data_IF_873452624879
#
_entry.id   IF_873452624879
#
_cell.length_a   1.000
_cell.length_b   1.000
_cell.length_c   1.000
_cell.angle_alpha   90.00
_cell.angle_beta   90.00
_cell.angle_gamma   90.00
#
_symmetry.space_group_name_H-M   'P 1'
#
loop_
_entity.id
_entity.type
_entity.pdbx_description
1 polymer ?
#
# COMPACT_ATOMS: atom_id res chain seq x y z
N UNK A 1 -15.90 0.37 -2.09
CA UNK A 1 -14.77 0.44 -1.38
C UNK A 1 -14.98 0.85 -0.12
N UNK A 2 -16.01 1.26 0.81
CA UNK A 2 -16.34 1.30 1.86
C UNK A 2 -16.60 0.17 2.48
N UNK A 3 -16.00 -0.80 2.27
CA UNK A 3 -16.33 -2.25 2.58
C UNK A 3 -15.60 -2.20 3.88
N UNK A 4 -15.53 -2.88 4.97
CA UNK A 4 -14.90 -2.95 6.29
C UNK A 4 -14.08 -4.69 5.98
N UNK A 5 -14.75 -5.35 5.26
CA UNK A 5 -13.94 -6.36 4.31
C UNK A 5 -12.83 -6.00 3.57
N UNK A 6 -11.96 -6.25 3.47
CA UNK A 6 -10.49 -5.71 2.72
C UNK A 6 -10.29 -6.73 1.54
N UNK A 7 -10.55 -7.99 1.16
CA UNK A 7 -11.04 -8.78 0.33
C UNK A 7 -11.90 -8.32 -0.81
N UNK A 8 -12.83 -7.60 -0.37
CA UNK A 8 -14.19 -7.20 -0.95
C UNK A 8 -13.35 -5.62 -1.51
N UNK A 9 -12.90 -4.76 -0.56
CA UNK A 9 -11.79 -3.60 -1.27
C UNK A 9 -11.22 -3.45 -2.38
N UNK A 10 -10.27 -5.22 -1.93
CA UNK A 10 -9.18 -5.67 -3.28
C UNK A 10 -9.81 -5.77 -4.38
N UNK A 11 -11.33 -6.46 -4.87
CA UNK A 11 -11.82 -7.61 -5.71
C UNK A 11 -12.57 -5.53 -6.02
N UNK A 12 -13.27 -4.89 -5.58
CA UNK A 12 -13.72 -3.63 -5.79
C UNK A 12 -12.63 -2.84 -6.09
N UNK A 13 -11.43 -2.83 -5.93
CA UNK A 13 -10.56 -1.61 -6.20
C UNK A 13 -10.07 -2.40 -7.84
N UNK A 14 -9.84 -3.66 -7.62
CA UNK A 14 -9.28 -4.29 -8.87
C UNK A 14 -10.31 -4.42 -9.88
N UNK A 15 -11.58 -4.18 -9.85
CA UNK A 15 -12.36 -4.55 -11.17
C UNK A 15 -12.19 -2.84 -11.54
N UNK A 16 -11.89 -1.24 -10.48
CA UNK A 16 -12.23 -0.58 -10.96
C UNK A 16 -10.89 0.01 -11.77
N UNK A 17 -9.95 -0.65 -11.51
CA UNK A 17 -8.44 -0.80 -12.36
C UNK A 17 -8.69 -1.09 -13.60
N UNK A 18 -9.57 -2.30 -14.06
CA UNK A 18 -9.54 -2.81 -15.52
C UNK A 18 -10.80 -1.91 -15.92
N UNK A 19 -11.60 -1.45 -15.33
CA UNK A 19 -12.55 -0.25 -16.28
C UNK A 19 -11.83 0.73 -16.31
N UNK A 20 -10.98 1.40 -15.41
CA UNK A 20 -10.08 2.71 -15.66
C UNK A 20 -9.34 3.12 -16.82
N UNK A 21 -9.06 1.75 -17.08
CA UNK A 21 -8.27 1.42 -18.32
C UNK A 21 -8.76 2.22 -20.39
N UNK A 22 -10.17 2.41 -19.63
CA UNK A 22 -11.09 2.88 -20.59
C UNK A 22 -10.90 4.76 -20.06
N UNK A 23 -10.79 5.70 -21.24
CA UNK A 23 -11.17 7.14 -20.69
C UNK A 23 -12.71 7.55 -20.28
N UNK A 24 -13.66 6.93 -20.88
CA UNK A 24 -14.67 7.29 -20.50
C UNK A 24 -15.35 6.75 -19.30
N UNK A 25 -14.77 5.97 -19.15
CA UNK A 25 -14.74 4.72 -17.99
C UNK A 25 -14.37 5.19 -16.98
N UNK A 26 -12.76 6.14 -16.87
CA UNK A 26 -12.21 6.57 -15.78
C UNK A 26 -12.55 8.07 -15.71
N UNK A 27 -13.61 8.94 -16.17
CA UNK A 27 -14.10 9.41 -16.12
C UNK A 27 -15.36 9.88 -15.31
N UNK A 28 -16.31 8.78 -16.07
CA UNK A 28 -17.28 7.98 -14.75
C UNK A 28 -16.79 7.85 -13.26
N UNK A 29 -16.00 6.89 -13.50
CA UNK A 29 -15.06 6.49 -12.28
C UNK A 29 -15.27 7.58 -11.08
N UNK A 30 -14.32 8.71 -11.53
CA UNK A 30 -14.05 10.19 -11.21
C UNK A 30 -15.62 10.95 -10.81
N UNK A 31 -16.08 11.11 -11.53
CA UNK A 31 -17.82 12.10 -11.45
C UNK A 31 -18.52 10.69 -10.60
N UNK A 32 -18.24 9.72 -9.86
CA UNK A 32 -18.79 9.07 -9.34
C UNK A 32 -18.17 9.48 -7.66
N UNK A 33 -17.42 10.17 -7.60
CA UNK A 33 -16.57 10.42 -6.43
C UNK A 33 -15.65 9.73 -5.76
N UNK A 34 -14.84 8.90 -6.38
CA UNK A 34 -14.07 7.72 -6.50
C UNK A 34 -12.73 7.80 -5.79
N UNK A 35 -12.41 9.23 -5.91
CA UNK A 35 -10.89 9.82 -5.59
C UNK A 35 -10.97 9.42 -4.38
N UNK A 36 -11.95 10.11 -3.32
CA UNK A 36 -11.76 10.39 -1.89
C UNK A 36 -11.19 8.96 -1.19
N UNK A 37 -12.23 7.94 -1.48
CA UNK A 37 -11.97 6.49 -1.25
C UNK A 37 -10.46 5.69 -1.49
N UNK A 38 -10.27 5.98 -2.53
CA UNK A 38 -9.41 5.56 -3.38
C UNK A 38 -8.08 6.02 -2.56
N UNK A 39 -7.88 7.26 -2.38
CA UNK A 39 -6.84 8.26 -1.72
C UNK A 39 -6.69 7.37 -0.16
N UNK A 40 -7.64 7.03 0.22
CA UNK A 40 -7.23 6.72 1.94
C UNK A 40 -7.50 5.10 1.71
N UNK A 41 -7.66 4.44 0.48
CA UNK A 41 -7.19 2.96 0.31
C UNK A 41 -5.58 2.75 -0.01
N UNK A 42 -4.83 4.06 -0.12
CA UNK A 42 -3.81 4.15 -0.42
C UNK A 42 -2.68 3.85 0.98
N UNK A 43 -3.36 4.16 1.92
CA UNK A 43 -2.93 4.08 3.12
C UNK A 43 -3.44 2.45 4.07
N UNK A 44 -4.10 1.76 2.66
CA UNK A 44 -4.60 0.18 3.63
C UNK A 44 -2.77 -0.75 3.93
N UNK A 45 -3.13 -1.18 4.17
CA UNK A 45 -1.54 -2.83 4.88
C UNK A 45 -2.09 -3.59 4.14
N UNK A 46 -2.80 -3.68 2.93
CA UNK A 46 -2.71 -4.94 2.03
C UNK A 46 -2.65 -3.87 0.78
N UNK A 47 -1.11 -4.46 0.59
CA UNK A 47 -0.40 -4.02 -0.90
C UNK A 47 -1.67 -3.70 -1.78
N UNK A 48 -1.90 -5.02 -2.44
CA UNK A 48 -2.73 -5.16 -3.65
C UNK A 48 -3.97 -4.53 -3.60
N UNK A 49 -4.55 -4.14 -2.14
CA UNK A 49 -5.71 -2.62 -2.17
C UNK A 49 -4.75 -1.38 -2.59
N UNK A 50 -3.73 -1.22 -1.74
CA UNK A 50 -3.38 0.02 -1.91
C UNK A 50 -2.67 0.49 -3.46
N UNK A 51 -2.18 -0.62 -4.01
CA UNK A 51 -1.40 -0.83 -5.93
C UNK A 51 -2.80 -0.36 -6.68
N UNK A 52 -3.68 -1.25 -6.42
CA UNK A 52 -4.98 -0.96 -7.33
C UNK A 52 -5.67 0.49 -7.52
N UNK A 53 -5.67 0.86 -5.77
CA UNK A 53 -6.31 2.55 -5.69
C UNK A 53 -5.21 2.96 -6.21
N UNK A 54 -4.20 3.17 -6.11
CA UNK A 54 -2.87 3.83 -6.88
C UNK A 54 -3.10 3.75 -8.20
N UNK A 55 -3.40 2.63 -8.99
CA UNK A 55 -3.68 2.73 -10.40
C UNK A 55 -5.00 3.30 -10.80
N UNK A 56 -5.82 3.09 -10.40
CA UNK A 56 -6.82 3.56 -10.71
C UNK A 56 -6.91 5.80 -10.02
N UNK A 57 -6.64 5.84 -9.51
CA UNK A 57 -6.12 7.57 -9.47
C UNK A 57 -5.21 7.50 -10.38
N UNK A 58 -3.79 7.08 -10.35
CA UNK A 58 -3.15 7.29 -11.96
C UNK A 58 -3.83 7.94 -12.78
N UNK A 59 -4.89 6.71 -13.53
CA UNK A 59 -5.79 6.63 -14.93
C UNK A 59 -6.47 7.89 -15.04
N UNK A 60 -7.10 8.27 -13.64
CA UNK A 60 -8.25 9.24 -13.84
C UNK A 60 -7.35 10.79 -14.21
N UNK A 61 -6.07 10.50 -13.49
CA UNK A 61 -5.43 11.76 -13.38
C UNK A 61 -4.76 11.87 -14.81
N UNK A 62 -4.68 11.43 -16.19
CA UNK A 62 -4.58 11.27 -17.28
C UNK A 62 -4.16 12.26 -18.00
N UNK A 63 -5.27 13.00 -17.99
CA UNK A 63 -5.59 13.91 -18.71
C UNK A 63 -5.79 15.40 -17.74
N UNK A 64 -5.23 15.70 -16.40
CA UNK A 64 -5.11 16.32 -15.77
C UNK A 64 -3.76 17.12 -15.83
N UNK A 65 -3.78 18.38 -15.66
CA UNK A 65 -2.26 19.48 -16.13
C UNK A 65 -1.28 18.76 -15.24
N UNK A 66 0.09 19.04 -15.84
CA UNK A 66 1.30 18.47 -15.34
C UNK A 66 1.55 18.53 -13.86
N UNK A 67 1.16 19.44 -13.42
CA UNK A 67 1.99 19.69 -12.22
C UNK A 67 0.66 19.01 -11.18
N UNK A 68 -0.53 18.73 -11.70
CA UNK A 68 -1.43 17.59 -10.89
C UNK A 68 -0.80 15.99 -11.06
N UNK A 69 -0.63 15.58 -12.17
CA UNK A 69 0.33 14.38 -12.02
C UNK A 69 1.17 14.26 -11.31
N UNK A 70 2.23 15.18 -10.95
CA UNK A 70 3.51 15.26 -9.96
C UNK A 70 3.25 15.26 -8.59
N UNK A 71 2.02 16.24 -8.28
CA UNK A 71 1.71 16.11 -6.88
C UNK A 71 1.51 14.74 -6.63
N UNK A 72 0.33 14.03 -7.57
CA UNK A 72 -0.36 12.75 -7.38
C UNK A 72 0.91 11.94 -7.40
N UNK A 73 2.14 11.74 -7.78
CA UNK A 73 3.14 10.65 -8.08
C UNK A 73 3.93 10.56 -7.09
N UNK A 74 4.48 11.83 -6.15
CA UNK A 74 4.66 11.78 -5.32
C UNK A 74 4.19 11.64 -4.00
N UNK A 75 2.47 11.50 -4.02
CA UNK A 75 1.50 11.08 -3.15
C UNK A 75 1.62 9.24 -2.97
N UNK A 76 1.27 9.22 -4.19
CA UNK A 76 2.12 7.97 -4.97
C UNK A 76 2.85 6.97 -4.27
N UNK A 77 3.87 7.68 -4.40
CA UNK A 77 5.57 6.75 -4.23
C UNK A 77 5.54 7.04 -2.43
N UNK A 78 4.94 7.94 -1.82
CA UNK A 78 4.97 7.91 -0.21
C UNK A 78 4.21 6.95 0.40
N UNK A 79 3.17 6.60 -0.28
CA UNK A 79 2.01 5.77 0.58
C UNK A 79 2.45 4.91 0.12
N UNK A 80 3.20 4.02 -0.69
CA UNK A 80 3.20 2.59 -1.62
C UNK A 80 4.55 2.48 -0.90
N UNK A 81 5.82 3.21 -0.84
CA UNK A 81 7.00 2.81 -0.35
C UNK A 81 7.29 3.19 1.16
N UNK A 82 6.30 2.59 1.77
CA UNK A 82 6.45 2.26 2.90
C UNK A 82 8.19 2.05 3.34
N UNK A 83 8.84 3.41 3.67
CA UNK A 83 9.96 3.35 4.23
C UNK A 83 9.94 2.96 5.74
N UNK A 84 9.43 1.35 6.10
CA UNK A 84 9.52 0.67 7.10
C UNK A 84 11.34 0.87 7.59
N UNK A 85 11.70 1.32 8.49
CA UNK A 85 12.60 1.17 9.58
C UNK A 85 12.76 -0.04 9.78
N UNK A 86 13.56 -1.24 9.14
CA UNK A 86 13.72 -2.45 9.18
C UNK A 86 13.84 -3.25 10.66
N UNK A 87 12.53 -3.49 11.17
CA UNK A 87 12.39 -4.01 12.27
C UNK A 87 13.37 -5.10 12.69
N UNK A 88 14.76 -4.69 13.03
CA UNK A 88 15.32 -5.35 13.17
C UNK A 88 15.62 -5.51 15.06
N UNK A 89 14.59 -5.03 15.78
CA UNK A 89 14.60 -4.91 17.00
C UNK A 89 13.99 -5.61 17.80
N UNK A 90 13.76 -6.87 17.67
CA UNK A 90 12.49 -8.42 18.30
C UNK A 90 13.40 -8.78 18.28
N UNK A 91 14.85 -9.57 17.72
CA UNK A 91 15.84 -10.57 18.18
C UNK A 91 17.16 -9.86 19.63
N UNK A 92 16.32 -8.97 20.00
CA UNK A 92 17.10 -8.35 21.14
C UNK A 92 16.48 -9.29 22.37
N UNK A 93 15.20 -9.66 22.74
CA UNK A 93 14.86 -10.06 23.81
C UNK A 93 14.62 -11.27 23.86
N UNK A 94 15.63 -12.43 22.87
CA UNK A 94 15.89 -13.98 23.51
C UNK A 94 17.00 -13.85 24.72
N UNK A 95 16.85 -13.58 25.92
CA UNK A 95 17.65 -13.79 26.91
C UNK A 95 18.53 -15.20 27.25
N UNK A 96 19.67 -15.00 26.43
CA UNK A 96 20.77 -15.80 26.65
C UNK A 96 21.53 -15.42 27.71
N UNK A 97 20.92 -15.73 29.13
CA UNK A 97 21.40 -16.09 29.71
C UNK A 97 22.09 -17.49 30.12
N UNK A 98 23.39 -17.82 29.87
CA UNK A 98 24.13 -19.16 30.14
C UNK A 98 25.31 -18.97 30.76
N UNK A 99 25.76 -18.30 32.16
CA UNK A 99 26.49 -18.53 32.98
C UNK A 99 25.90 -20.09 33.50
N UNK A 100 27.32 -20.92 33.27
CA UNK A 100 27.27 -22.36 33.69
C UNK A 100 28.67 -22.39 33.46
N UNK A 101 29.71 -22.89 35.32
CA UNK A 101 31.01 -22.97 35.28
C UNK A 101 30.61 -24.45 34.99
N UNK A 102 32.20 -25.33 34.96
CA UNK A 102 32.34 -26.63 34.85
C UNK A 102 32.52 -27.16 33.53
N UNK A 103 33.41 -27.85 33.48
CA UNK A 103 34.20 -28.83 33.93
C UNK A 103 36.01 -28.92 32.65
N UNK A 104 37.31 -29.78 33.09
CA UNK A 104 38.26 -29.75 31.81
C UNK A 104 38.14 -30.78 31.20
N UNK A 105 38.57 -30.95 30.40
CA UNK A 105 38.36 -32.19 29.26
C UNK A 105 39.79 -32.99 29.29
N UNK A 106 40.08 -33.83 30.08
CA UNK A 106 41.44 -34.64 29.98
C UNK A 106 41.04 -35.52 28.59
N UNK A 107 42.05 -35.76 27.61
CA UNK A 107 42.32 -36.73 26.93
C UNK A 107 43.80 -36.40 26.64
#
# INVERSE_FOLDING_TARGET
LYSPIENIQRVAAGVLCELAQDKEAAEAIEAEGATAPLTELLHSRNEGVATYAAAVLFRMSEDKPQDYKKRLSVELTSSLFRTEPMAWNETADLGLDIGAQGEPLGY
#
